data_IF_545617546449
#
_entry.id   IF_545617546449
#
_cell.length_a   1.000
_cell.length_b   1.000
_cell.length_c   1.000
_cell.angle_alpha   90.00
_cell.angle_beta   90.00
_cell.angle_gamma   90.00
#
_symmetry.space_group_name_H-M   'P 1'
#
loop_
_entity.id
_entity.type
_entity.pdbx_description
1 polymer ?
#
# COMPACT_ATOMS: atom_id res chain seq x y z
N UNK A 1 -6.56 30.28 37.59
CA UNK A 1 -5.94 31.29 36.24
C UNK A 1 -6.90 30.17 35.11
N UNK A 2 -8.13 30.67 34.61
CA UNK A 2 -8.86 30.68 33.30
C UNK A 2 -7.67 29.67 32.30
N UNK A 3 -7.79 28.71 32.10
CA UNK A 3 -7.13 27.87 30.70
C UNK A 3 -8.26 28.35 29.77
N UNK A 4 -8.00 29.22 29.06
CA UNK A 4 -8.77 29.73 27.64
C UNK A 4 -8.86 28.55 27.02
N UNK A 5 -9.93 28.16 26.98
CA UNK A 5 -10.38 26.86 25.55
C UNK A 5 -10.00 27.42 24.46
N UNK A 6 -9.14 26.14 23.63
CA UNK A 6 -8.38 26.75 22.59
C UNK A 6 -9.74 26.44 21.59
N UNK A 7 -9.66 27.17 20.53
CA UNK A 7 -10.18 27.34 19.23
C UNK A 7 -10.86 25.89 18.68
N UNK A 8 -10.46 24.86 19.04
CA UNK A 8 -10.70 23.54 18.56
C UNK A 8 -11.81 22.38 19.78
N UNK A 9 -12.08 23.11 20.77
CA UNK A 9 -12.45 22.51 22.04
C UNK A 9 -14.35 23.26 21.76
N UNK A 10 -14.66 23.79 20.54
CA UNK A 10 -15.89 24.14 20.44
C UNK A 10 -16.92 23.22 20.56
N UNK A 11 -18.06 23.05 21.08
CA UNK A 11 -18.92 22.10 21.25
C UNK A 11 -19.44 21.84 19.69
N UNK A 12 -19.69 20.68 19.41
CA UNK A 12 -19.72 20.51 18.33
C UNK A 12 -19.10 20.06 16.75
N UNK A 13 -18.35 19.91 17.26
CA UNK A 13 -16.70 19.36 16.42
C UNK A 13 -16.52 18.04 16.44
N UNK A 14 -16.75 16.91 15.46
CA UNK A 14 -16.49 15.58 15.39
C UNK A 14 -14.66 15.40 15.10
N UNK A 15 -14.35 14.44 16.29
CA UNK A 15 -12.90 14.23 16.53
C UNK A 15 -12.43 13.67 15.20
N UNK A 16 -11.23 13.81 14.81
CA UNK A 16 -10.81 12.90 13.06
C UNK A 16 -10.83 11.52 13.47
N UNK A 17 -10.38 11.09 14.31
CA UNK A 17 -10.69 9.68 15.03
C UNK A 17 -11.96 9.28 14.86
N UNK A 18 -12.82 9.54 15.81
CA UNK A 18 -14.04 9.28 15.79
C UNK A 18 -14.80 9.73 14.07
N UNK A 19 -14.39 10.62 13.27
CA UNK A 19 -14.94 10.23 11.81
C UNK A 19 -14.55 9.62 11.04
N UNK A 20 -13.44 8.91 11.50
CA UNK A 20 -12.58 8.23 10.12
C UNK A 20 -13.24 6.72 10.77
N UNK A 21 -13.03 6.22 12.48
CA UNK A 21 -14.05 4.89 12.80
C UNK A 21 -15.30 4.83 12.37
N UNK A 22 -16.22 5.76 12.07
CA UNK A 22 -17.82 6.05 11.99
C UNK A 22 -17.36 5.54 10.00
N UNK A 23 -16.53 6.23 9.15
CA UNK A 23 -16.46 5.79 7.67
C UNK A 23 -15.57 4.63 7.29
N UNK A 24 -15.35 4.36 8.94
CA UNK A 24 -14.65 2.28 8.52
C UNK A 24 -15.33 1.66 8.93
N UNK A 25 -16.53 1.69 9.75
CA UNK A 25 -17.47 1.10 10.27
C UNK A 25 -18.31 0.84 8.91
N UNK A 26 -18.84 2.08 8.14
CA UNK A 26 -19.94 2.01 7.03
C UNK A 26 -18.85 1.72 6.17
N UNK A 27 -17.58 1.67 5.69
CA UNK A 27 -16.84 1.13 4.67
C UNK A 27 -16.50 -0.49 4.87
N UNK A 28 -16.85 -1.14 6.13
CA UNK A 28 -17.19 -2.53 6.72
C UNK A 28 -18.70 -3.27 6.42
N UNK A 29 -18.89 -2.13 6.47
CA UNK A 29 -21.01 -2.65 6.17
C UNK A 29 -21.31 -2.73 4.40
N UNK A 30 -20.49 -2.33 3.21
CA UNK A 30 -20.51 -2.43 2.04
C UNK A 30 -19.05 -2.64 1.51
N UNK A 31 -18.45 -3.80 1.68
CA UNK A 31 -17.28 -4.56 1.14
C UNK A 31 -17.51 -4.77 -0.27
N UNK A 32 -16.39 -4.46 -1.32
CA UNK A 32 -16.43 -4.78 -2.63
C UNK A 32 -15.99 -6.67 -2.51
N UNK A 33 -17.26 -7.06 -2.98
CA UNK A 33 -16.84 -8.65 -3.09
C UNK A 33 -16.52 -9.17 -3.92
N UNK A 34 -16.81 -8.19 -5.15
CA UNK A 34 -16.41 -9.19 -6.20
C UNK A 34 -14.82 -9.71 -6.75
N UNK A 35 -14.35 -10.42 -7.12
CA UNK A 35 -13.29 -10.99 -7.29
C UNK A 35 -12.94 -10.62 -8.90
N UNK A 36 -11.51 -10.78 -9.39
CA UNK A 36 -11.11 -10.79 -10.53
C UNK A 36 -9.73 -11.35 -10.49
N UNK A 37 -9.57 -12.88 -11.82
CA UNK A 37 -8.48 -13.21 -11.74
C UNK A 37 -7.29 -12.33 -12.64
N UNK A 38 -6.46 -11.52 -12.24
CA UNK A 38 -5.61 -11.07 -13.12
C UNK A 38 -4.24 -11.18 -13.47
N UNK A 39 -3.33 -10.96 -14.52
CA UNK A 39 -2.58 -11.37 -14.71
C UNK A 39 -1.40 -10.52 -13.63
N UNK A 40 -0.25 -10.98 -13.33
CA UNK A 40 0.69 -10.89 -12.20
C UNK A 40 1.23 -9.41 -12.90
N UNK A 41 1.42 -9.01 -14.46
CA UNK A 41 1.93 -7.75 -14.39
C UNK A 41 0.66 -7.03 -14.45
N UNK A 42 -0.44 -6.84 -14.44
CA UNK A 42 -1.62 -5.80 -14.05
C UNK A 42 -1.92 -5.70 -12.47
N UNK A 43 -1.63 -6.41 -12.02
CA UNK A 43 -1.80 -6.72 -10.56
C UNK A 43 -1.26 -5.98 -9.19
N UNK A 44 -0.53 -4.85 -9.75
CA UNK A 44 0.14 -3.81 -9.29
C UNK A 44 -1.13 -2.82 -8.73
N UNK A 45 -0.81 -2.35 -7.44
CA UNK A 45 -2.15 -1.39 -6.77
C UNK A 45 -3.21 -2.29 -6.66
N UNK A 46 -3.75 -3.33 -6.63
CA UNK A 46 -4.82 -4.23 -6.53
C UNK A 46 -4.61 -4.20 -5.15
N UNK A 47 -5.60 -5.25 -4.46
CA UNK A 47 -5.86 -5.92 -3.29
C UNK A 47 -6.40 -7.83 -3.50
N UNK A 48 -5.45 -7.98 -2.65
CA UNK A 48 -5.88 -9.53 -2.89
C UNK A 48 -6.93 -9.96 -2.37
N UNK A 49 -8.03 -10.31 -3.02
CA UNK A 49 -9.16 -11.25 -2.18
C UNK A 49 -8.76 -12.44 -1.79
N UNK A 50 -7.73 -13.25 -2.00
CA UNK A 50 -7.52 -14.46 -1.74
C UNK A 50 -6.49 -14.91 -0.75
N UNK A 51 -6.08 -15.39 -0.15
CA UNK A 51 -4.42 -15.69 0.29
C UNK A 51 -3.75 -15.84 -0.93
N UNK A 52 -2.05 -15.17 -0.67
CA UNK A 52 -1.05 -16.03 -2.00
C UNK A 52 -0.47 -17.26 -0.66
N UNK A 53 -0.45 -18.28 -1.32
CA UNK A 53 0.07 -19.77 -0.39
C UNK A 53 1.06 -20.28 -1.34
N UNK A 54 2.39 -20.13 -0.68
CA UNK A 54 3.25 -20.81 -1.36
C UNK A 54 2.95 -22.35 -1.38
N UNK A 55 3.40 -22.04 -3.13
CA UNK A 55 3.13 -23.57 -3.72
C UNK A 55 4.62 -24.07 -3.93
N UNK A 56 5.98 -23.34 -3.68
CA UNK A 56 7.02 -23.89 -3.43
C UNK A 56 7.76 -23.84 -2.33
N UNK A 57 8.78 -24.32 -1.24
CA UNK A 57 10.00 -23.76 -1.07
C UNK A 57 10.44 -22.64 -1.48
N UNK A 58 10.71 -21.54 -0.45
CA UNK A 58 11.89 -20.36 -1.19
C UNK A 58 13.24 -20.69 -0.43
N UNK A 59 14.47 -20.49 -0.55
CA UNK A 59 14.36 -21.28 -1.78
C UNK A 59 13.99 -22.71 -2.19
N UNK A 60 13.83 -23.42 -3.22
CA UNK A 60 13.75 -24.62 -3.75
C UNK A 60 14.29 -25.63 -3.22
N UNK A 61 15.64 -25.62 -3.52
CA UNK A 61 16.71 -26.49 -3.05
C UNK A 61 17.54 -25.28 -1.83
N UNK A 62 18.17 -26.40 -1.24
CA UNK A 62 19.93 -26.29 -0.91
C UNK A 62 20.91 -25.66 -1.90
N UNK A 63 21.07 -23.86 -1.78
CA UNK A 63 22.08 -23.84 -2.55
C UNK A 63 23.32 -23.05 -2.25
N UNK A 64 24.26 -22.65 -2.82
CA UNK A 64 25.83 -22.31 -2.25
C UNK A 64 25.36 -20.93 -2.09
N UNK A 65 25.66 -19.89 -1.12
CA UNK A 65 25.72 -18.78 -0.83
C UNK A 65 27.01 -17.78 -1.77
N UNK A 66 28.02 -18.63 -2.22
CA UNK A 66 28.87 -18.10 -2.35
C UNK A 66 29.43 -18.98 -3.68
N UNK A 67 30.42 -18.41 -4.46
CA UNK A 67 31.17 -18.83 -5.33
C UNK A 67 32.33 -19.82 -4.44
N UNK A 68 32.69 -20.86 -4.85
CA UNK A 68 34.14 -21.86 -3.97
C UNK A 68 33.71 -23.23 -4.17
N UNK A 69 33.64 -24.05 -3.15
CA UNK A 69 33.69 -25.68 -3.28
C UNK A 69 33.16 -26.37 -2.09
N UNK A 70 31.93 -26.72 -2.54
CA UNK A 70 30.93 -27.98 -1.66
C UNK A 70 31.98 -29.38 -1.89
N UNK A 71 31.59 -29.47 -0.07
CA UNK A 71 32.28 -30.21 0.09
C UNK A 71 31.01 -31.66 1.16
N UNK A 72 31.37 -32.89 1.44
CA UNK A 72 31.00 -33.46 3.22
C UNK A 72 31.65 -33.50 4.43
N UNK A 73 31.81 -32.14 4.74
CA UNK A 73 32.11 -32.13 6.10
C UNK A 73 32.95 -33.12 6.98
N UNK A 74 31.98 -34.21 6.86
CA UNK A 74 32.40 -35.48 7.50
C UNK A 74 33.32 -36.86 6.82
N UNK A 75 33.75 -36.25 5.58
CA UNK A 75 34.43 -37.16 4.53
C UNK A 75 36.11 -36.05 4.75
N UNK A 76 35.95 -35.04 5.08
CA UNK A 76 37.35 -34.56 4.96
C UNK A 76 38.17 -34.95 6.19
N UNK A 77 38.99 -35.18 6.72
CA UNK A 77 40.27 -35.19 7.76
C UNK A 77 41.48 -34.40 7.37
N UNK A 78 41.25 -32.68 6.56
CA UNK A 78 42.30 -32.14 6.80
C UNK A 78 42.96 -32.43 5.03
N UNK A 79 42.84 -33.81 4.10
CA UNK A 79 43.70 -33.87 3.19
C UNK A 79 43.07 -33.04 1.65
N UNK A 80 44.03 -33.06 0.61
CA UNK A 80 43.74 -32.32 -0.56
C UNK A 80 42.36 -33.16 -1.33
N UNK A 81 41.16 -32.38 -1.91
CA UNK A 81 40.07 -33.14 -2.25
C UNK A 81 40.14 -32.52 -3.87
N UNK A 82 39.87 -33.61 -4.84
CA UNK A 82 39.97 -33.43 -5.95
C UNK A 82 38.88 -33.13 -6.39
N UNK A 83 38.33 -31.94 -7.64
CA UNK A 83 37.25 -31.64 -8.20
C UNK A 83 36.33 -32.85 -8.89
N UNK A 84 35.19 -33.14 -8.35
CA UNK A 84 34.58 -34.18 -9.38
C UNK A 84 33.82 -33.52 -10.59
N UNK A 85 32.94 -32.68 -10.04
CA UNK A 85 32.59 -31.98 -11.08
C UNK A 85 32.44 -29.75 -10.66
N UNK A 86 31.39 -29.62 -11.97
CA UNK A 86 31.24 -27.89 -11.52
C UNK A 86 30.00 -27.94 -11.88
N UNK A 87 29.66 -27.02 -10.97
CA UNK A 87 28.15 -26.82 -10.95
C UNK A 87 27.93 -25.26 -10.79
N UNK A 88 27.08 -24.68 -11.89
CA UNK A 88 26.82 -23.44 -11.99
C UNK A 88 25.19 -23.29 -11.77
N UNK A 89 24.78 -21.96 -11.63
CA UNK A 89 23.16 -21.50 -11.34
C UNK A 89 22.26 -21.91 -12.30
N UNK A 90 21.52 -23.12 -12.16
CA UNK A 90 20.29 -23.46 -13.38
C UNK A 90 21.27 -25.00 -13.55
N UNK A 91 22.59 -25.44 -13.26
CA UNK A 91 22.66 -26.48 -13.42
C UNK A 91 21.70 -27.59 -12.45
N UNK A 92 21.79 -28.93 -13.13
CA UNK A 92 21.68 -30.22 -12.38
C UNK A 92 22.86 -30.88 -11.56
N UNK A 93 23.32 -31.11 -10.31
CA UNK A 93 24.24 -31.71 -10.08
C UNK A 93 24.01 -33.20 -9.97
N UNK A 94 25.08 -33.70 -10.36
CA UNK A 94 24.76 -35.20 -9.49
C UNK A 94 25.38 -35.56 -8.39
N UNK A 95 24.74 -36.29 -7.32
CA UNK A 95 25.14 -36.67 -5.80
C UNK A 95 26.68 -36.48 -5.98
N UNK A 96 27.51 -35.91 -5.35
CA UNK A 96 28.48 -35.89 -4.44
C UNK A 96 29.25 -37.47 -4.41
N UNK A 97 30.75 -37.63 -5.06
CA UNK A 97 31.20 -38.67 -4.74
C UNK A 97 32.15 -38.53 -3.49
N UNK A 98 31.92 -39.81 -2.97
CA UNK A 98 32.86 -39.63 -1.93
C UNK A 98 34.41 -38.78 -1.67
N UNK A 99 35.14 -38.41 -0.64
CA UNK A 99 36.35 -37.91 -1.02
C UNK A 99 36.42 -37.24 -1.89
N UNK A 100 35.73 -36.39 -2.42
CA UNK A 100 36.05 -35.19 -3.47
C UNK A 100 35.44 -33.98 -3.11
N UNK A 101 35.02 -32.67 -3.64
CA UNK A 101 34.77 -31.60 -3.40
C UNK A 101 33.97 -31.62 -4.97
N UNK A 102 32.74 -30.69 -5.03
CA UNK A 102 32.24 -30.12 -5.90
C UNK A 102 33.07 -28.18 -6.51
N UNK A 103 33.62 -27.73 -7.53
CA UNK A 103 33.46 -26.44 -7.84
C UNK A 103 32.17 -25.49 -7.96
N UNK A 104 31.40 -25.60 -7.08
CA UNK A 104 30.13 -24.54 -7.08
C UNK A 104 30.20 -23.03 -6.79
N UNK A 105 28.76 -22.06 -7.79
CA UNK A 105 28.96 -20.84 -7.78
C UNK A 105 27.42 -20.32 -6.91
N UNK A 106 27.53 -19.02 -6.56
CA UNK A 106 26.71 -18.63 -6.17
C UNK A 106 25.35 -18.91 -6.45
N UNK A 107 24.49 -19.17 -5.78
CA UNK A 107 22.86 -19.55 -6.32
C UNK A 107 22.81 -21.14 -7.06
N UNK A 108 23.83 -21.84 -7.35
CA UNK A 108 24.06 -23.38 -7.55
C UNK A 108 23.39 -24.02 -6.53
N UNK A 109 22.52 -25.15 -7.18
CA UNK A 109 21.98 -26.16 -6.14
C UNK A 109 23.35 -27.15 -6.13
N UNK A 110 23.02 -27.58 -4.25
CA UNK A 110 24.21 -28.22 -3.79
C UNK A 110 24.10 -29.28 -4.16
N UNK A 111 24.91 -29.94 -4.39
CA UNK A 111 24.52 -31.62 -4.44
C UNK A 111 24.03 -32.58 -3.44
N UNK A 112 23.84 -33.49 -3.50
CA UNK A 112 23.43 -34.05 -2.81
C UNK A 112 24.54 -35.16 -1.93
N UNK A 113 24.58 -35.12 -0.81
CA UNK A 113 25.63 -35.68 0.08
C UNK A 113 26.63 -34.52 0.64
N UNK A 114 26.63 -33.54 0.04
CA UNK A 114 27.37 -31.99 0.41
C UNK A 114 26.66 -31.19 1.23
N UNK A 115 27.17 -30.32 2.14
CA UNK A 115 26.25 -30.13 3.44
C UNK A 115 27.51 -28.50 3.83
N UNK A 116 28.50 -28.60 3.40
CA UNK A 116 29.37 -27.04 3.41
C UNK A 116 29.80 -26.62 2.54
N UNK A 117 30.23 -25.59 2.53
CA UNK A 117 30.90 -24.66 1.17
C UNK A 117 31.57 -23.53 1.70
N UNK A 118 32.85 -23.57 1.58
CA UNK A 118 33.79 -22.54 1.43
C UNK A 118 34.48 -21.92 0.17
N UNK A 119 34.33 -20.58 0.46
CA UNK A 119 34.76 -19.77 -0.68
C UNK A 119 36.02 -19.80 -1.21
N UNK A 120 35.96 -19.73 -2.40
CA UNK A 120 36.98 -19.70 -3.44
C UNK A 120 38.52 -18.93 -2.51
N UNK A 121 38.10 -17.63 -2.20
CA UNK A 121 39.39 -17.09 -1.60
C UNK A 121 40.22 -17.41 -0.27
N UNK A 122 39.55 -18.91 0.33
CA UNK A 122 39.81 -19.61 1.37
C UNK A 122 40.17 -20.74 1.59
N UNK A 123 40.63 -21.13 0.18
CA UNK A 123 41.18 -22.79 -0.47
C UNK A 123 42.40 -21.75 -1.30
N UNK A 124 42.88 -22.89 -1.03
CA UNK A 124 44.33 -23.00 -2.58
C UNK A 124 43.75 -24.25 -3.33
N UNK A 125 44.62 -24.35 -4.34
CA UNK A 125 44.44 -25.29 -5.93
C UNK A 125 46.24 -25.89 -5.52
N UNK A 126 46.57 -27.57 -5.55
CA UNK A 126 48.00 -27.68 -5.58
C UNK A 126 47.69 -27.92 -7.36
N UNK A 127 49.83 -28.22 -7.78
CA UNK A 127 49.78 -28.35 -9.36
C UNK A 127 48.84 -29.66 -9.49
N UNK A 128 47.81 -30.32 -9.08
CA UNK A 128 47.01 -31.53 -9.55
C UNK A 128 45.68 -31.10 -9.57
N UNK A 129 44.89 -29.37 -9.00
CA UNK A 129 44.13 -28.73 -9.00
C UNK A 129 43.30 -29.41 -8.28
N UNK A 130 43.11 -30.18 -7.23
CA UNK A 130 43.25 -30.58 -5.99
C UNK A 130 43.20 -29.78 -5.09
N UNK A 131 41.58 -28.97 -4.37
CA UNK A 131 41.46 -27.97 -3.31
C UNK A 131 42.46 -28.33 -1.97
N UNK A 132 42.81 -27.37 -1.48
CA UNK A 132 43.58 -27.39 0.18
C UNK A 132 42.07 -26.59 1.00
N UNK A 133 41.55 -27.26 1.65
CA UNK A 133 40.56 -26.34 2.72
C UNK A 133 41.55 -25.33 3.91
N UNK A 134 41.23 -25.15 4.70
CA UNK A 134 41.48 -24.44 5.63
C UNK A 134 40.64 -24.43 6.71
N UNK A 135 40.79 -25.07 7.94
CA UNK A 135 40.05 -25.01 9.15
C UNK A 135 40.09 -23.79 9.87
N UNK A 136 38.97 -23.38 10.66
CA UNK A 136 38.02 -24.19 10.91
C UNK A 136 36.84 -24.19 9.51
N UNK A 137 36.37 -25.23 9.42
CA UNK A 137 35.12 -25.63 8.51
C UNK A 137 33.48 -25.79 9.59
N UNK A 138 33.03 -25.44 9.24
CA UNK A 138 31.18 -25.78 10.01
C UNK A 138 30.24 -26.39 9.01
N UNK A 139 29.56 -27.36 9.38
CA UNK A 139 28.07 -27.76 8.46
C UNK A 139 27.58 -27.12 8.54
N UNK A 140 27.05 -26.71 6.98
CA UNK A 140 25.84 -25.81 7.19
C UNK A 140 26.78 -24.24 6.30
N UNK A 141 27.93 -24.19 6.97
CA UNK A 141 28.21 -22.85 6.14
C UNK A 141 28.29 -22.93 4.85
N UNK A 142 27.87 -21.16 4.41
CA UNK A 142 27.53 -20.85 3.07
C UNK A 142 26.69 -21.75 2.41
N UNK A 143 25.74 -22.85 3.07
CA UNK A 143 24.25 -23.29 2.55
C UNK A 143 23.56 -22.30 2.76
N UNK A 144 22.53 -21.99 1.69
CA UNK A 144 21.06 -21.67 2.17
C UNK A 144 20.19 -22.76 2.35
N UNK A 145 19.44 -22.69 3.39
CA UNK A 145 18.43 -24.49 2.99
C UNK A 145 17.63 -24.42 2.42
N UNK A 146 17.03 -25.42 1.37
CA UNK A 146 15.72 -25.60 1.25
C UNK A 146 14.46 -25.02 1.79
N UNK A 147 13.29 -23.66 1.54
CA UNK A 147 12.91 -23.27 2.39
C UNK A 147 12.86 -22.43 3.87
N UNK A 148 14.60 -21.98 4.13
CA UNK A 148 15.19 -20.82 4.78
C UNK A 148 13.85 -19.79 4.95
N UNK A 149 14.03 -19.37 3.34
CA UNK A 149 12.41 -17.79 3.35
C UNK A 149 11.53 -18.41 3.88
N UNK A 150 10.61 -19.27 3.12
CA UNK A 150 9.23 -19.93 2.49
C UNK A 150 9.30 -21.05 2.73
N UNK A 151 8.45 -21.60 3.23
CA UNK A 151 7.93 -23.22 3.01
C UNK A 151 6.60 -23.51 1.99
N UNK A 152 6.36 -24.56 1.50
CA UNK A 152 5.35 -25.12 0.85
C UNK A 152 3.88 -24.91 2.05
N UNK A 153 3.10 -24.37 1.72
CA UNK A 153 1.70 -24.43 2.30
C UNK A 153 1.41 -23.04 3.50
N UNK A 154 2.47 -22.33 3.36
CA UNK A 154 3.02 -20.64 4.16
C UNK A 154 2.26 -20.02 3.24
N UNK A 155 1.08 -19.13 4.44
CA UNK A 155 0.60 -18.20 3.32
C UNK A 155 1.55 -16.61 3.58
N UNK A 156 2.10 -16.34 2.34
CA UNK A 156 3.22 -15.58 2.44
C UNK A 156 2.25 -14.07 2.24
N UNK A 157 1.51 -14.08 1.52
CA UNK A 157 0.32 -12.55 1.92
C UNK A 157 -0.86 -13.15 1.85
N UNK A 158 -1.29 -12.47 2.97
CA UNK A 158 -3.04 -12.51 3.20
C UNK A 158 -4.09 -11.97 2.70
N UNK A 159 -5.16 -12.40 2.74
CA UNK A 159 -6.55 -11.48 2.23
C UNK A 159 -6.21 -9.61 2.65
N UNK A 160 -6.38 -9.04 1.58
CA UNK A 160 -6.73 -7.61 2.01
C UNK A 160 -4.95 -7.16 1.84
N UNK A 161 -3.65 -7.80 1.38
CA UNK A 161 -3.19 -7.49 1.43
C UNK A 161 -2.26 -6.41 0.07
N UNK A 162 -2.20 -4.94 -0.22
CA UNK A 162 -2.17 -4.28 -1.08
C UNK A 162 -0.86 -4.59 -1.80
N UNK A 163 -1.21 -4.72 -3.11
CA UNK A 163 -0.31 -5.42 -4.19
C UNK A 163 0.60 -4.22 -4.59
N UNK A 164 2.24 -4.30 -4.07
CA UNK A 164 2.87 -2.98 -4.81
C UNK A 164 4.63 -3.68 -5.40
N UNK A 165 5.79 -3.24 -5.44
CA UNK A 165 6.78 -3.99 -6.52
C UNK A 165 7.08 -5.07 -5.73
N UNK A 166 7.12 -4.86 -4.05
CA UNK A 166 7.31 -5.83 -3.07
C UNK A 166 7.01 -7.23 -3.28
N UNK A 167 5.53 -7.06 -3.10
CA UNK A 167 4.32 -8.30 -3.10
C UNK A 167 4.84 -9.19 -4.66
N UNK A 168 4.44 -8.18 -5.68
CA UNK A 168 4.74 -8.41 -6.91
C UNK A 168 6.06 -9.53 -7.01
N UNK A 169 7.12 -8.79 -6.78
CA UNK A 169 8.12 -9.75 -6.86
C UNK A 169 8.02 -11.07 -5.81
N UNK A 170 7.76 -10.88 -5.19
CA UNK A 170 7.57 -12.12 -3.77
C UNK A 170 6.47 -12.97 -4.29
N UNK A 171 5.50 -12.61 -5.23
CA UNK A 171 4.03 -13.72 -6.09
C UNK A 171 5.10 -14.03 -7.09
N UNK A 172 5.52 -13.30 -7.77
CA UNK A 172 6.69 -13.70 -8.95
C UNK A 172 7.52 -15.18 -8.39
N UNK A 173 8.24 -14.69 -7.43
CA UNK A 173 9.27 -16.05 -6.94
C UNK A 173 8.80 -17.09 -6.43
N UNK A 174 7.40 -17.18 -6.18
CA UNK A 174 6.54 -18.45 -5.76
C UNK A 174 5.88 -18.97 -7.61
N UNK A 175 6.21 -18.44 -8.07
CA UNK A 175 5.68 -18.76 -9.87
C UNK A 175 4.49 -18.72 -9.92
N UNK A 176 4.10 -17.37 -8.86
CA UNK A 176 2.60 -16.80 -9.12
C UNK A 176 2.08 -16.17 -10.97
N UNK A 177 1.43 -16.75 -11.85
CA UNK A 177 1.28 -16.41 -12.77
C UNK A 177 -0.17 -14.85 -12.90
N UNK A 178 -0.95 -15.37 -11.82
CA UNK A 178 -1.95 -14.62 -12.17
C UNK A 178 -2.33 -14.78 -10.37
N UNK A 179 -3.39 -13.78 -10.09
CA UNK A 179 -3.58 -13.17 -8.34
C UNK A 179 -5.25 -13.27 -8.51
N UNK A 180 -5.85 -13.49 -7.42
CA UNK A 180 -7.29 -13.40 -7.10
C UNK A 180 -7.28 -11.73 -6.44
N UNK A 181 -7.78 -11.01 -7.12
CA UNK A 181 -8.00 -9.31 -6.70
C UNK A 181 -9.67 -9.03 -6.57
N UNK A 182 -9.48 -7.92 -5.42
CA UNK A 182 -10.73 -7.24 -5.73
C UNK A 182 -10.51 -6.58 -6.60
N UNK A 183 -12.11 -6.44 -7.27
CA UNK A 183 -12.62 -5.53 -8.21
C UNK A 183 -12.29 -4.48 -7.98
N UNK A 184 -11.53 -3.31 -9.24
CA UNK A 184 -11.52 -1.83 -9.07
C UNK A 184 -12.68 -0.95 -8.40
N UNK A 185 -12.77 -0.45 -7.17
CA UNK A 185 -13.82 0.87 -7.16
C UNK A 185 -14.21 1.98 -8.51
N UNK A 186 -15.24 1.75 -8.29
CA UNK A 186 -15.66 3.34 -9.90
C UNK A 186 -16.23 4.13 -8.80
N UNK A 187 -15.02 5.30 -9.24
CA UNK A 187 -15.08 6.27 -8.44
C UNK A 187 -15.79 7.41 -9.47
N UNK A 188 -16.64 8.52 -8.93
CA UNK A 188 -17.26 9.34 -9.91
C UNK A 188 -16.47 10.83 -8.80
N UNK A 189 -15.99 11.59 -9.60
CA UNK A 189 -15.58 12.69 -9.18
C UNK A 189 -16.31 13.73 -9.82
N UNK A 190 -16.72 15.06 -9.31
CA UNK A 190 -17.50 16.15 -9.29
C UNK A 190 -16.59 17.09 -8.53
N UNK A 191 -16.95 18.79 -9.50
CA UNK A 191 -16.68 19.89 -8.41
C UNK A 191 -17.94 20.49 -8.68
N UNK A 192 -18.48 21.14 -8.02
CA UNK A 192 -19.55 22.70 -7.66
C UNK A 192 -18.84 23.79 -7.72
N UNK A 193 -19.45 24.68 -8.36
CA UNK A 193 -19.19 26.34 -8.24
C UNK A 193 -18.86 26.82 -9.43
N UNK A 194 -19.87 28.38 -9.28
CA UNK A 194 -19.74 28.89 -10.47
C UNK A 194 -18.31 29.87 -11.22
N UNK A 195 -17.72 29.61 -10.05
CA UNK A 195 -16.16 30.43 -9.50
C UNK A 195 -15.78 29.47 -10.89
N UNK A 196 -15.48 28.01 -11.10
CA UNK A 196 -14.55 26.69 -11.46
C UNK A 196 -14.66 27.30 -12.54
N UNK A 197 -13.52 26.85 -13.19
CA UNK A 197 -12.96 26.84 -14.95
C UNK A 197 -11.88 25.78 -14.93
N UNK A 198 -12.25 24.77 -16.19
CA UNK A 198 -11.14 24.00 -16.65
C UNK A 198 -10.37 24.36 -16.85
N UNK A 199 -8.60 24.32 -16.96
CA UNK A 199 -7.39 24.53 -17.04
C UNK A 199 -7.61 24.65 -18.71
N UNK A 200 -6.52 25.75 -19.33
CA UNK A 200 -6.75 25.93 -20.39
C UNK A 200 -7.66 27.01 -20.82
N UNK A 201 -8.74 27.32 -20.30
CA UNK A 201 -9.91 28.15 -20.44
C UNK A 201 -9.46 29.24 -19.96
N UNK A 202 -9.45 30.49 -20.96
CA UNK A 202 -9.67 32.26 -20.13
C UNK A 202 -10.30 32.33 -19.02
N UNK A 203 -10.22 33.19 -17.72
CA UNK A 203 -10.37 33.20 -16.64
C UNK A 203 -11.34 34.47 -16.99
N UNK A 204 -12.46 34.62 -16.76
CA UNK A 204 -13.51 35.88 -15.60
C UNK A 204 -12.78 36.20 -14.86
N UNK A 205 -13.59 37.45 -14.72
CA UNK A 205 -13.87 38.13 -13.07
C UNK A 205 -14.38 37.17 -12.36
N UNK A 206 -13.65 37.06 -10.76
CA UNK A 206 -13.77 36.15 -9.98
C UNK A 206 -13.62 34.51 -10.16
N UNK A 207 -13.08 34.21 -11.24
CA UNK A 207 -13.10 32.98 -11.39
C UNK A 207 -12.02 32.11 -11.12
N UNK A 208 -11.44 31.20 -11.01
CA UNK A 208 -10.42 30.61 -10.61
C UNK A 208 -10.77 29.00 -11.58
N UNK A 209 -9.22 27.72 -11.22
CA UNK A 209 -9.15 26.78 -12.13
C UNK A 209 -9.46 26.05 -11.13
N UNK A 210 -10.02 24.84 -11.82
CA UNK A 210 -10.45 23.75 -10.71
C UNK A 210 -9.71 22.62 -10.78
N UNK A 211 -8.52 23.02 -9.94
CA UNK A 211 -7.48 22.08 -9.50
C UNK A 211 -8.02 21.04 -8.31
N UNK A 212 -8.51 20.88 -7.58
CA UNK A 212 -8.99 19.85 -6.48
C UNK A 212 -9.64 18.66 -7.70
N UNK A 213 -10.30 19.18 -8.76
CA UNK A 213 -10.64 17.29 -9.27
C UNK A 213 -9.88 16.55 -10.36
N UNK A 214 -8.89 17.48 -10.49
CA UNK A 214 -7.36 17.13 -11.49
C UNK A 214 -6.85 16.57 -10.04
N UNK A 215 -6.14 16.95 -9.28
CA UNK A 215 -5.47 15.91 -8.09
C UNK A 215 -6.34 14.68 -7.26
N UNK A 216 -7.61 15.00 -7.06
CA UNK A 216 -8.44 13.69 -6.80
C UNK A 216 -8.16 12.49 -7.81
N UNK A 217 -8.69 12.84 -8.81
CA UNK A 217 -8.19 12.10 -9.93
C UNK A 217 -7.19 11.27 -10.80
N UNK A 218 -6.18 12.14 -10.54
CA UNK A 218 -4.54 11.38 -10.33
C UNK A 218 -4.49 10.51 -9.18
N UNK A 219 -5.30 10.92 -8.36
CA UNK A 219 -4.56 9.68 -6.81
C UNK A 219 -5.35 8.64 -7.11
N UNK A 220 -7.26 8.90 -7.30
CA UNK A 220 -7.59 7.96 -7.22
C UNK A 220 -7.03 7.11 -8.13
N UNK A 221 -6.53 7.39 -9.38
CA UNK A 221 -5.94 6.06 -10.25
C UNK A 221 -4.71 5.83 -10.00
N UNK A 222 -3.92 6.31 -8.95
CA UNK A 222 -2.65 5.44 -8.19
C UNK A 222 -3.33 5.03 -7.36
N UNK A 223 -4.53 5.08 -6.75
CA UNK A 223 -5.02 4.00 -5.67
C UNK A 223 -5.99 2.62 -5.86
N UNK A 224 -5.43 2.73 -7.66
CA UNK A 224 -6.15 1.74 -8.92
C UNK A 224 -7.21 1.65 -8.78
N UNK A 225 -8.18 2.81 -8.82
CA UNK A 225 -10.16 2.73 -9.05
C UNK A 225 -10.12 3.08 -10.56
N UNK A 226 -11.04 2.83 -11.01
CA UNK A 226 -11.77 3.22 -12.29
C UNK A 226 -12.68 4.70 -11.68
N UNK A 227 -11.83 5.42 -12.64
CA UNK A 227 -12.48 6.85 -12.05
C UNK A 227 -13.80 7.41 -13.34
N UNK A 228 -14.49 7.86 -13.13
CA UNK A 228 -15.99 8.77 -13.77
C UNK A 228 -15.43 10.09 -13.61
N UNK A 229 -14.98 10.88 -14.29
CA UNK A 229 -15.62 12.34 -14.20
C UNK A 229 -16.16 12.79 -14.89
N UNK A 230 -17.00 13.03 -13.67
CA UNK A 230 -18.48 13.88 -14.01
C UNK A 230 -18.47 15.65 -14.17
N UNK A 231 -17.30 15.92 -14.49
CA UNK A 231 -17.08 17.64 -14.60
C UNK A 231 -17.07 18.75 -13.04
N UNK A 232 -17.77 19.62 -13.87
CA UNK A 232 -18.06 20.82 -13.00
C UNK A 232 -19.58 20.86 -12.96
N UNK A 233 -19.85 20.70 -12.32
CA UNK A 233 -21.82 20.78 -12.09
C UNK A 233 -22.02 22.17 -11.97
N UNK A 234 -23.16 22.98 -12.55
CA UNK A 234 -23.45 24.21 -12.50
C UNK A 234 -24.10 24.59 -11.13
N UNK A 235 -24.60 25.44 -10.54
CA UNK A 235 -25.04 25.70 -8.86
C UNK A 235 -26.52 26.05 -10.01
N UNK A 236 -27.29 24.93 -10.54
CA UNK A 236 -28.50 24.42 -10.76
C UNK A 236 -29.23 22.89 -10.34
N UNK A 237 -30.09 23.35 -9.63
CA UNK A 237 -30.79 21.77 -9.17
C UNK A 237 -30.49 20.70 -10.01
N UNK A 238 -31.45 21.12 -10.81
CA UNK A 238 -32.00 20.01 -12.01
C UNK A 238 -30.95 19.29 -12.53
N UNK A 239 -30.01 20.68 -12.82
CA UNK A 239 -28.86 20.03 -13.71
C UNK A 239 -28.01 18.84 -12.86
N UNK A 240 -27.86 19.63 -11.70
CA UNK A 240 -26.89 18.65 -10.35
C UNK A 240 -27.83 16.90 -10.43
N UNK A 241 -29.55 17.12 -10.51
CA UNK A 241 -29.79 15.39 -10.09
C UNK A 241 -29.88 14.75 -11.14
N UNK A 242 -29.80 15.43 -13.02
CA UNK A 242 -29.32 15.21 -14.04
C UNK A 242 -27.83 14.49 -13.95
N UNK A 243 -26.98 15.20 -13.86
CA UNK A 243 -25.82 14.62 -13.57
C UNK A 243 -25.21 13.72 -12.92
N UNK A 244 -26.12 13.31 -11.41
CA UNK A 244 -26.11 12.19 -10.82
C UNK A 244 -26.47 11.10 -11.45
N UNK A 245 -28.25 11.54 -11.88
CA UNK A 245 -28.27 10.16 -12.61
C UNK A 245 -27.90 9.75 -13.91
N UNK A 246 -26.76 10.28 -14.18
CA UNK A 246 -26.52 9.95 -15.36
C UNK A 246 -25.01 9.22 -14.90
N UNK A 247 -24.11 8.94 -13.68
CA UNK A 247 -22.88 8.40 -13.41
C UNK A 247 -22.86 6.77 -13.73
N UNK A 248 -23.88 6.34 -14.13
CA UNK A 248 -24.50 4.53 -14.07
C UNK A 248 -23.62 4.21 -12.84
N UNK A 249 -23.32 3.18 -13.03
CA UNK A 249 -22.88 2.40 -11.89
C UNK A 249 -21.57 2.57 -11.30
N UNK A 250 -22.08 3.34 -10.10
CA UNK A 250 -20.67 3.21 -9.19
C UNK A 250 -20.78 3.27 -7.54
N UNK A 251 -19.42 3.08 -7.41
CA UNK A 251 -19.21 2.54 -5.61
C UNK A 251 -18.97 3.73 -4.35
N UNK A 252 -18.90 4.66 -5.46
CA UNK A 252 -18.65 5.68 -4.86
C UNK A 252 -18.50 7.28 -5.50
N UNK A 253 -19.12 8.29 -4.90
CA UNK A 253 -19.26 9.52 -5.41
C UNK A 253 -18.33 10.59 -4.08
N UNK A 254 -17.37 11.15 -4.68
CA UNK A 254 -16.51 12.14 -4.23
C UNK A 254 -17.08 13.48 -4.97
N UNK A 255 -16.88 14.48 -4.25
CA UNK A 255 -17.50 16.05 -4.65
C UNK A 255 -16.28 17.05 -3.93
N UNK A 256 -16.21 17.87 -4.79
CA UNK A 256 -15.45 19.14 -4.17
C UNK A 256 -16.17 20.16 -4.41
N UNK A 257 -16.12 21.40 -3.39
CA UNK A 257 -17.08 22.24 -2.73
C UNK A 257 -18.93 21.74 -2.79
N UNK A 258 -19.55 23.06 -3.07
CA UNK A 258 -20.61 22.32 -2.62
C UNK A 258 -21.54 21.70 -2.10
N UNK A 259 -21.10 21.30 -1.03
CA UNK A 259 -21.36 21.03 0.66
C UNK A 259 -21.23 21.93 1.96
N UNK A 260 -22.10 22.72 1.86
CA UNK A 260 -22.04 24.32 2.90
C UNK A 260 -23.44 24.36 3.39
N UNK A 261 -23.64 24.78 4.63
CA UNK A 261 -24.84 25.08 4.99
C UNK A 261 -25.52 26.12 4.50
N UNK A 262 -24.77 26.78 3.17
CA UNK A 262 -25.03 27.83 2.02
C UNK A 262 -26.47 27.86 1.45
N UNK A 263 -27.27 28.50 1.11
CA UNK A 263 -28.41 28.90 0.28
C UNK A 263 -28.22 27.89 -1.14
N UNK A 264 -26.83 28.23 -1.65
CA UNK A 264 -26.11 28.00 -2.96
C UNK A 264 -25.65 26.41 -2.61
N UNK A 265 -26.36 25.50 -2.25
CA UNK A 265 -25.94 24.08 -1.96
C UNK A 265 -26.71 22.98 -2.51
N UNK A 266 -27.31 23.82 -4.19
CA UNK A 266 -27.59 22.55 -5.07
C UNK A 266 -27.23 20.81 -4.73
N UNK A 267 -26.27 20.61 -4.62
CA UNK A 267 -25.96 19.06 -4.58
C UNK A 267 -26.19 18.69 -2.98
N UNK A 268 -26.16 18.81 -2.11
CA UNK A 268 -26.50 18.88 -0.44
C UNK A 268 -28.37 19.03 -0.63
N UNK A 269 -29.15 20.09 -1.19
CA UNK A 269 -30.42 19.88 -1.89
C UNK A 269 -30.87 18.52 -2.33
N UNK A 270 -30.04 17.73 -3.46
CA UNK A 270 -30.07 16.87 -4.22
C UNK A 270 -30.33 15.69 -3.22
N UNK A 271 -29.14 15.44 -2.61
CA UNK A 271 -28.59 14.44 -1.42
C UNK A 271 -29.69 14.28 -0.56
N UNK A 272 -30.18 15.36 -0.26
CA UNK A 272 -31.40 15.28 1.06
C UNK A 272 -32.51 14.86 0.30
N UNK A 273 -33.08 15.06 -0.96
CA UNK A 273 -34.33 14.77 -1.41
C UNK A 273 -33.73 13.02 -2.05
N UNK A 274 -32.78 12.27 -2.35
CA UNK A 274 -32.71 11.36 -2.33
C UNK A 274 -32.06 10.31 -1.44
N UNK A 275 -32.06 10.83 -0.23
CA UNK A 275 -31.34 9.70 0.97
C UNK A 275 -30.90 10.88 1.75
N UNK A 276 -29.85 10.06 2.63
CA UNK A 276 -29.52 10.60 3.77
C UNK A 276 -28.05 11.37 3.48
N UNK A 277 -28.60 12.62 4.37
CA UNK A 277 -26.79 13.65 4.65
C UNK A 277 -26.36 14.09 5.91
N UNK A 278 -25.20 13.12 6.41
CA UNK A 278 -24.77 14.38 7.49
C UNK A 278 -23.54 15.23 7.04
N UNK A 279 -23.63 16.44 7.71
CA UNK A 279 -22.63 17.41 7.98
C UNK A 279 -21.78 17.28 9.14
N UNK A 280 -20.52 16.89 9.16
CA UNK A 280 -19.99 16.72 10.02
C UNK A 280 -18.24 17.91 9.78
N UNK A 281 -18.52 18.48 11.42
CA UNK A 281 -17.47 19.56 11.58
C UNK A 281 -16.34 18.80 12.07
N UNK A 282 -15.18 19.04 11.23
CA UNK A 282 -14.27 18.32 11.97
C UNK A 282 -13.49 18.88 12.79
N UNK A 283 -13.00 18.51 14.26
CA UNK A 283 -11.85 19.32 14.98
C UNK A 283 -10.61 19.01 14.20
N UNK A 284 -10.19 19.49 12.99
CA UNK A 284 -9.12 19.53 11.97
C UNK A 284 -8.82 21.00 11.50
N UNK A 285 -7.93 21.66 11.07
CA UNK A 285 -7.64 22.51 10.15
C UNK A 285 -6.25 22.33 9.77
N UNK A 286 -5.87 22.49 8.35
CA UNK A 286 -7.74 22.85 7.32
C UNK A 286 -8.24 21.97 6.92
N UNK A 287 -9.60 21.89 6.84
CA UNK A 287 -10.56 20.17 6.59
C UNK A 287 -11.97 20.59 7.38
N UNK A 288 -12.24 21.43 7.86
CA UNK A 288 -13.35 21.53 9.39
C UNK A 288 -14.13 20.75 8.49
N UNK A 289 -15.00 21.18 6.94
CA UNK A 289 -15.85 20.79 6.86
C UNK A 289 -16.46 19.30 6.04
N UNK A 290 -16.80 18.53 6.43
CA UNK A 290 -16.79 16.95 5.96
C UNK A 290 -18.23 16.51 5.42
N UNK A 291 -18.67 16.39 4.19
CA UNK A 291 -20.35 15.72 4.15
C UNK A 291 -19.71 14.13 4.01
N UNK A 292 -20.98 13.59 4.58
CA UNK A 292 -21.37 11.85 3.85
C UNK A 292 -22.86 12.32 4.10
N UNK A 293 -22.87 10.90 3.05
CA UNK A 293 -24.38 10.76 2.96
C UNK A 293 -24.99 9.80 1.28
N UNK A 294 -25.80 9.88 0.94
CA UNK A 294 -26.13 8.26 0.06
C UNK A 294 -27.46 9.11 -0.72
N UNK A 295 -26.59 8.72 -2.48
CA UNK A 295 -27.82 9.23 -3.72
C UNK A 295 -27.95 7.97 -3.96
N UNK A 296 -29.47 7.34 -3.86
CA UNK A 296 -30.04 5.85 -4.68
C UNK A 296 -29.20 4.86 -4.38
N UNK A 297 -28.46 5.10 -2.98
CA UNK A 297 -27.81 4.09 -2.22
C UNK A 297 -25.89 3.92 -2.35
N UNK A 298 -25.69 5.08 -3.24
CA UNK A 298 -24.22 5.32 -3.34
C UNK A 298 -24.02 6.09 -2.26
N UNK A 299 -22.56 5.57 -1.81
CA UNK A 299 -22.34 6.82 -1.06
C UNK A 299 -21.73 7.94 -1.79
N UNK A 300 -21.62 8.96 -0.75
CA UNK A 300 -20.98 10.17 -1.87
C UNK A 300 -20.31 10.93 -0.34
N UNK A 301 -19.02 10.94 -0.51
CA UNK A 301 -18.10 12.01 0.36
C UNK A 301 -18.32 13.12 -0.30
N UNK A 302 -18.24 14.33 0.01
CA UNK A 302 -18.21 15.86 0.06
C UNK A 302 -16.75 16.41 0.66
N UNK A 303 -15.85 17.01 0.00
CA UNK A 303 -14.59 17.43 0.70
C UNK A 303 -14.70 19.03 0.37
N UNK A 304 -13.90 19.73 1.03
CA UNK A 304 -14.01 20.92 1.24
C UNK A 304 -13.57 21.81 -0.20
N UNK A 305 -13.68 22.80 -0.95
CA UNK A 305 -13.11 23.54 -1.71
C UNK A 305 -11.84 24.09 -1.82
N UNK A 306 -11.55 24.31 -0.11
CA UNK A 306 -9.77 24.82 -0.15
C UNK A 306 -9.04 23.38 -0.77
N UNK A 307 -8.10 23.55 -1.28
CA UNK A 307 -7.60 22.34 -2.18
C UNK A 307 -6.37 21.81 -0.85
N UNK A 308 -5.71 22.21 -0.21
CA UNK A 308 -5.00 21.94 1.21
C UNK A 308 -6.09 20.98 1.83
N UNK A 309 -7.46 21.78 2.44
CA UNK A 309 -8.55 20.79 2.80
C UNK A 309 -8.70 19.94 1.93
N UNK A 310 -9.05 19.88 0.93
CA UNK A 310 -8.87 18.60 -0.57
C UNK A 310 -8.14 17.64 0.10
N UNK A 311 -6.44 17.82 0.07
CA UNK A 311 -5.63 16.91 0.12
C UNK A 311 -6.02 15.97 1.19
N UNK A 312 -6.03 17.08 2.39
CA UNK A 312 -5.66 16.00 3.85
C UNK A 312 -7.16 15.64 4.36
N UNK A 313 -8.42 15.65 4.29
CA UNK A 313 -9.22 15.67 4.27
C UNK A 313 -9.87 13.84 3.09
N UNK A 314 -9.06 14.23 2.09
CA UNK A 314 -9.25 12.89 1.20
C UNK A 314 -8.08 11.89 1.71
N UNK A 315 -6.76 12.52 1.89
CA UNK A 315 -5.98 11.42 2.44
C UNK A 315 -6.08 10.71 3.76
N UNK A 316 -6.86 11.44 4.92
CA UNK A 316 -7.21 10.95 6.19
C UNK A 316 -8.33 10.28 6.00
N UNK A 317 -9.18 10.52 5.56
CA UNK A 317 -10.69 9.52 5.44
C UNK A 317 -11.19 9.46 4.12
N UNK A 318 -11.53 9.82 3.55
CA UNK A 318 -11.62 9.41 2.18
C UNK A 318 -11.02 8.02 1.76
N UNK A 319 -9.99 8.49 1.43
CA UNK A 319 -9.04 6.80 1.41
C UNK A 319 -8.80 5.69 2.05
N UNK A 320 -8.87 6.11 3.27
CA UNK A 320 -9.12 5.09 4.14
C UNK A 320 -10.36 3.92 3.87
N UNK A 321 -11.45 5.47 4.05
CA UNK A 321 -12.36 4.45 3.67
C UNK A 321 -12.42 3.18 2.08
N UNK A 322 -12.30 4.01 1.33
CA UNK A 322 -12.08 3.03 0.26
C UNK A 322 -11.12 1.77 -0.01
N UNK A 323 -10.29 2.15 0.81
CA UNK A 323 -8.79 0.96 0.83
C UNK A 323 -9.92 0.34 1.95
N UNK A 324 -10.95 0.44 2.67
CA UNK A 324 -11.42 -0.20 4.04
C UNK A 324 -12.28 -1.32 2.71
N UNK A 325 -13.26 -0.88 2.29
CA UNK A 325 -14.05 -1.49 1.28
C UNK A 325 -13.57 -2.51 0.24
N UNK A 326 -12.24 -2.09 0.09
CA UNK A 326 -11.49 -3.01 -0.94
C UNK A 326 -10.74 -4.39 0.24
N UNK A 327 -11.10 -4.04 1.59
CA UNK A 327 -10.51 -5.42 2.22
C UNK A 327 -9.53 -5.19 2.95
N UNK A 328 -8.57 -4.06 2.68
CA UNK A 328 -7.41 -3.56 3.26
C UNK A 328 -7.70 -3.24 5.05
N UNK A 329 -6.71 -3.92 5.85
CA UNK A 329 -6.88 -3.93 7.29
C UNK A 329 -6.03 -2.71 7.48
N UNK A 330 -4.86 -2.76 7.08
CA UNK A 330 -3.92 -1.21 7.68
C UNK A 330 -3.98 -0.20 6.71
N UNK A 331 -4.60 1.14 7.54
CA UNK A 331 -5.56 1.79 6.26
C UNK A 331 -5.25 3.28 6.33
N UNK A 332 -4.67 3.50 7.91
CA UNK A 332 -4.08 4.93 8.50
C UNK A 332 -2.79 4.99 7.44
N UNK A 333 -2.66 6.41 6.88
CA UNK A 333 -1.43 6.82 6.65
C UNK A 333 -0.06 6.41 7.47
N UNK A 334 0.95 6.53 6.74
CA UNK A 334 2.22 6.22 7.79
C UNK A 334 2.84 7.28 7.82
N UNK A 335 2.68 7.42 9.17
CA UNK A 335 3.40 8.44 10.10
C UNK A 335 4.35 8.21 11.54
N UNK A 336 4.94 8.89 11.10
CA UNK A 336 6.36 8.92 12.09
C UNK A 336 6.82 10.32 13.11
N UNK A 337 6.96 10.06 14.11
CA UNK A 337 7.06 11.15 15.63
C UNK A 337 8.68 11.51 15.47
N UNK A 338 8.54 13.18 14.92
CA UNK A 338 9.61 13.64 14.49
C UNK A 338 10.36 14.77 15.73
N UNK A 339 11.04 15.33 16.12
CA UNK A 339 10.83 16.23 16.52
C UNK A 339 10.68 17.81 16.31
N UNK A 340 9.41 18.73 16.62
CA UNK A 340 9.38 20.12 15.68
C UNK A 340 10.62 20.56 15.65
N UNK A 341 11.52 20.68 14.43
CA UNK A 341 12.69 22.25 14.66
C UNK A 341 12.01 23.38 14.82
N UNK A 342 10.84 24.00 15.15
CA UNK A 342 10.19 25.57 15.61
C UNK A 342 9.09 25.37 16.48
N UNK A 343 9.14 26.36 16.92
CA UNK A 343 8.51 26.73 17.99
C UNK A 343 6.85 26.92 17.17
N UNK A 344 5.73 26.02 17.77
CA UNK A 344 4.09 26.25 17.71
C UNK A 344 3.69 27.55 18.58
N UNK A 345 3.13 27.93 17.72
CA UNK A 345 2.22 29.19 18.75
C UNK A 345 0.78 29.14 19.11
N UNK A 346 0.35 27.92 18.37
CA UNK A 346 -1.22 27.45 18.21
C UNK A 346 -1.39 26.53 18.97
N UNK A 347 -2.10 26.95 20.18
CA UNK A 347 -2.67 25.58 21.43
C UNK A 347 -3.81 24.72 20.54
N UNK A 348 -3.80 23.91 19.10
CA UNK A 348 -4.52 23.12 18.59
C UNK A 348 -4.34 21.55 19.27
N UNK A 349 -5.02 21.04 19.89
CA UNK A 349 -4.64 20.03 20.40
C UNK A 349 -4.66 18.99 18.90
N UNK A 350 -5.51 19.41 17.88
CA UNK A 350 -5.52 17.65 17.20
C UNK A 350 -5.35 18.07 16.00
N UNK A 351 -3.98 19.05 15.45
CA UNK A 351 -3.24 18.73 14.20
C UNK A 351 -2.92 17.46 14.01
N UNK A 352 -3.18 16.83 12.62
CA UNK A 352 -3.03 15.55 12.06
C UNK A 352 -1.73 16.23 11.08
N UNK A 353 -1.19 17.49 10.94
CA UNK A 353 -0.36 17.26 10.41
C UNK A 353 1.22 17.67 11.22
N UNK A 354 0.63 17.58 12.99
CA UNK A 354 1.83 17.98 13.69
C UNK A 354 0.90 17.47 14.94
N UNK A 355 1.33 16.04 15.22
CA UNK A 355 0.61 14.99 16.22
C UNK A 355 0.89 15.56 17.55
N UNK A 356 0.67 15.97 18.42
CA UNK A 356 0.90 16.46 20.02
C UNK A 356 0.97 15.06 20.21
N UNK A 357 2.00 14.21 20.69
CA UNK A 357 2.24 13.80 22.07
C UNK A 357 2.66 14.80 22.72
N UNK A 358 2.36 15.16 23.96
CA UNK A 358 3.37 15.54 24.83
C UNK A 358 4.31 14.88 25.22
N UNK A 359 5.56 15.08 24.39
CA UNK A 359 7.01 15.15 25.06
C UNK A 359 6.87 15.41 26.34
N UNK A 360 6.87 13.96 27.58
CA UNK A 360 7.41 14.39 28.23
C UNK A 360 8.84 14.99 28.45
N UNK A 361 8.73 15.94 29.68
CA UNK A 361 10.24 16.73 29.72
C UNK A 361 11.58 15.97 29.44
N UNK A 362 11.82 15.56 28.07
CA UNK A 362 13.14 15.17 28.02
C UNK A 362 14.42 16.73 28.14
N UNK A 363 14.91 16.55 29.69
CA UNK A 363 15.41 17.28 30.40
C UNK A 363 17.02 15.95 29.64
N UNK A 364 17.85 16.35 28.97
CA UNK A 364 19.33 16.58 28.71
C UNK A 364 19.93 16.03 27.49
#
# INVERSE_FOLDING_TARGET
>A
RDARMSGCDHPGLLPMEAALERLLALAEATPVEQVEQVALAEADGRVLAEPLIAALDLPPWANSAMDGYALRLADWSGQALPISQRIQAGAAPTPLQPGTCARIFTGAPLPEGADTVEMQENVELDEAGRVHFREPLKVGQNVRAQGQETRIGECVLPVGARLGPIELGLAASLGAARLAVRRRLRVAVLSTGDELVEPGQALGPGQIYNSNRRLLIAWLQRLGCSVVDAGILPDDLQRTREALGALGEVDLILSTGGVSVGEADFLGMALREAGELALWKLAIKPGKPLTFGHYQGVPVIGLPGNPASTLVTFGLLARPYMLRRLGVQRVEPLGFMVPAGFAWSCCLPNHHLARRKQLGSYHR
#
